data_IF_666388371984
#
_entry.id   IF_666388371984
#
_cell.length_a   1.000
_cell.length_b   1.000
_cell.length_c   1.000
_cell.angle_alpha   90.00
_cell.angle_beta   90.00
_cell.angle_gamma   90.00
#
_symmetry.space_group_name_H-M   'P 1'
#
loop_
_entity.id
_entity.type
_entity.pdbx_description
1 polymer ?
#
# COMPACT_ATOMS: atom_id res chain seq x y z
N UNK A 1 -0.14 -19.84 37.07
CA UNK A 1 -1.56 -20.16 37.43
C UNK A 1 -1.88 -19.04 38.53
N UNK A 2 -0.94 -18.03 39.36
CA UNK A 2 -1.39 -17.68 39.83
C UNK A 2 -2.11 -16.28 39.30
N UNK A 3 -2.10 -16.11 37.82
CA UNK A 3 -2.89 -14.92 37.07
C UNK A 3 -3.59 -15.41 36.71
N UNK A 4 -4.28 -16.56 36.49
CA UNK A 4 -5.47 -16.99 36.27
C UNK A 4 -6.69 -17.16 37.58
N UNK A 5 -6.43 -17.21 38.36
CA UNK A 5 -7.05 -17.55 39.90
C UNK A 5 -6.93 -16.33 40.42
N UNK A 6 -6.78 -14.82 39.98
CA UNK A 6 -6.40 -13.41 40.41
C UNK A 6 -8.02 -12.94 40.62
N UNK A 7 -8.72 -13.25 39.61
CA UNK A 7 -10.16 -12.01 39.46
C UNK A 7 -11.18 -13.40 40.33
N UNK A 8 -12.36 -12.41 41.19
CA UNK A 8 -13.36 -13.16 41.13
C UNK A 8 -14.28 -13.81 40.57
N UNK A 9 -14.43 -12.87 38.88
CA UNK A 9 -14.95 -13.32 38.01
C UNK A 9 -13.97 -14.66 36.73
N UNK A 10 -13.63 -15.57 37.47
CA UNK A 10 -12.85 -16.58 36.66
C UNK A 10 -13.04 -17.07 35.33
N UNK A 11 -14.58 -17.00 35.13
CA UNK A 11 -14.67 -17.42 33.37
C UNK A 11 -14.87 -16.41 32.58
N UNK A 12 -15.11 -14.94 32.76
CA UNK A 12 -14.63 -13.85 32.20
C UNK A 12 -13.16 -13.21 32.02
N UNK A 13 -12.89 -13.42 33.16
CA UNK A 13 -11.52 -12.85 33.20
C UNK A 13 -10.08 -14.11 32.31
N UNK A 14 -10.94 -15.41 32.86
CA UNK A 14 -9.85 -16.49 31.91
C UNK A 14 -10.14 -16.41 30.16
N UNK A 15 -11.47 -16.20 30.00
CA UNK A 15 -11.64 -15.96 28.67
C UNK A 15 -11.48 -14.61 27.87
N UNK A 16 -11.54 -13.70 28.03
CA UNK A 16 -11.30 -12.42 27.79
C UNK A 16 -9.26 -12.27 27.85
N UNK A 17 -8.85 -13.23 28.91
CA UNK A 17 -7.16 -13.15 28.88
C UNK A 17 -6.90 -14.20 28.13
N UNK A 18 -7.86 -15.23 27.39
CA UNK A 18 -6.99 -15.90 26.77
C UNK A 18 -7.37 -14.91 24.89
N UNK A 19 -8.48 -14.59 25.13
CA UNK A 19 -8.57 -13.50 23.78
C UNK A 19 -7.50 -12.81 23.32
N UNK A 20 -7.20 -11.97 24.43
CA UNK A 20 -5.99 -11.17 24.09
C UNK A 20 -5.03 -11.95 24.11
N UNK A 21 -4.44 -12.64 24.95
CA UNK A 21 -3.45 -13.70 24.61
C UNK A 21 -3.04 -14.00 23.35
N UNK A 22 -4.00 -14.34 22.19
CA UNK A 22 -4.38 -14.85 20.79
C UNK A 22 -4.00 -13.03 20.44
N UNK A 23 -4.71 -12.33 20.85
CA UNK A 23 -4.94 -10.89 19.70
C UNK A 23 -2.95 -10.50 20.30
N UNK A 24 -2.53 -10.39 21.30
CA UNK A 24 -1.20 -9.81 21.18
C UNK A 24 -0.22 -11.07 20.31
N UNK A 25 -0.80 -12.62 20.46
CA UNK A 25 0.74 -13.35 19.46
C UNK A 25 -0.02 -12.49 17.73
N UNK A 26 -0.93 -12.76 17.48
CA UNK A 26 -1.60 -12.37 16.11
C UNK A 26 -1.19 -10.52 15.75
N UNK A 27 -1.02 -9.81 16.74
CA UNK A 27 -0.71 -8.27 16.31
C UNK A 27 0.66 -8.38 16.37
N UNK A 28 1.77 -9.12 16.75
CA UNK A 28 3.21 -9.12 17.06
C UNK A 28 3.61 -10.25 15.40
N UNK A 29 3.18 -11.12 14.97
CA UNK A 29 3.54 -12.52 14.24
C UNK A 29 3.02 -11.73 12.92
N UNK A 30 1.76 -10.84 13.11
CA UNK A 30 1.28 -10.00 11.53
C UNK A 30 2.42 -9.54 11.41
N UNK A 31 3.28 -8.89 11.54
CA UNK A 31 4.16 -8.08 11.09
C UNK A 31 5.43 -8.88 9.92
N UNK A 32 5.02 -9.91 9.79
CA UNK A 32 5.93 -11.35 9.04
C UNK A 32 5.60 -10.32 7.66
N UNK A 33 4.25 -10.17 7.37
CA UNK A 33 3.71 -10.07 6.02
C UNK A 33 4.30 -8.53 5.76
N UNK A 34 4.97 -8.06 6.14
CA UNK A 34 5.24 -6.72 5.46
C UNK A 34 3.97 -5.53 5.89
N UNK A 35 4.41 -5.06 4.41
CA UNK A 35 3.06 -4.06 4.75
C UNK A 35 1.43 -3.76 4.54
N UNK A 36 1.64 -5.33 4.10
CA UNK A 36 -0.05 -6.06 4.00
C UNK A 36 -0.28 -6.39 5.66
N UNK A 37 0.40 -7.03 6.24
CA UNK A 37 -0.11 -7.09 7.66
C UNK A 37 -0.24 -5.79 8.66
N UNK A 38 0.61 -4.70 8.41
CA UNK A 38 0.80 -3.33 8.92
C UNK A 38 1.79 -2.39 8.29
N UNK A 39 1.04 -1.00 7.48
CA UNK A 39 1.40 0.21 7.00
C UNK A 39 2.59 0.66 7.46
N UNK A 40 2.91 0.40 9.11
CA UNK A 40 4.60 0.52 9.71
C UNK A 40 4.96 -0.11 10.71
N UNK A 41 6.07 -0.75 10.67
CA UNK A 41 6.50 -1.60 11.54
C UNK A 41 5.99 -1.17 13.41
N UNK A 42 5.75 -2.11 14.05
CA UNK A 42 5.45 -1.58 15.75
C UNK A 42 6.02 -2.27 16.55
N UNK A 43 6.31 -2.02 17.83
CA UNK A 43 7.62 -2.45 18.78
C UNK A 43 6.44 -2.94 19.79
N UNK A 44 5.48 -3.84 19.51
CA UNK A 44 4.41 -4.57 20.60
C UNK A 44 5.44 -5.65 21.16
N UNK A 45 5.27 -5.31 22.67
CA UNK A 45 6.42 -6.45 24.33
C UNK A 45 5.53 -6.75 24.68
N UNK A 46 5.89 -7.85 25.18
CA UNK A 46 5.38 -8.44 26.75
C UNK A 46 5.08 -7.77 27.91
N UNK A 47 5.42 -5.98 27.62
CA UNK A 47 5.08 -4.95 28.88
C UNK A 47 3.42 -4.67 28.55
N UNK A 48 2.95 -4.86 27.29
CA UNK A 48 1.95 -4.34 26.61
C UNK A 48 0.52 -5.08 26.92
N UNK A 49 1.23 -6.43 26.67
CA UNK A 49 0.37 -7.75 27.38
C UNK A 49 0.23 -7.59 28.82
N UNK A 50 1.29 -7.54 29.88
CA UNK A 50 1.00 -7.66 30.90
C UNK A 50 0.13 -6.43 31.87
N UNK A 51 0.31 -5.12 31.26
CA UNK A 51 -0.36 -3.85 31.68
C UNK A 51 -1.66 -4.23 31.26
N UNK A 52 -2.37 -4.99 30.02
CA UNK A 52 -3.15 -4.70 29.46
C UNK A 52 -4.27 -6.09 30.25
N UNK A 53 -3.37 -7.08 31.00
CA UNK A 53 -3.79 -8.18 31.86
C UNK A 53 -3.85 -7.18 33.32
N UNK A 54 -3.45 -6.58 34.08
CA UNK A 54 -3.38 -5.50 34.62
C UNK A 54 -4.76 -4.75 34.45
N UNK A 55 -4.93 -3.81 33.74
CA UNK A 55 -6.51 -3.42 33.38
C UNK A 55 -7.32 -4.02 33.07
N UNK A 56 -7.56 -5.20 32.27
CA UNK A 56 -8.39 -6.23 32.82
C UNK A 56 -9.15 -6.65 34.10
N UNK A 57 -8.12 -7.31 34.68
CA UNK A 57 -8.85 -7.52 36.32
C UNK A 57 -9.32 -6.31 37.27
N UNK A 58 -8.45 -4.93 37.20
CA UNK A 58 -8.84 -3.70 37.57
C UNK A 58 -10.33 -3.37 37.15
N UNK A 59 -10.55 -3.82 35.88
CA UNK A 59 -12.07 -3.39 35.35
C UNK A 59 -12.95 -4.23 35.67
N UNK A 60 -12.71 -5.89 35.75
CA UNK A 60 -13.72 -6.75 36.22
C UNK A 60 -14.02 -6.34 37.37
N UNK A 61 -12.90 -6.38 38.19
CA UNK A 61 -12.90 -6.13 39.76
C UNK A 61 -14.37 -5.04 40.42
N UNK A 62 -13.74 -3.72 39.43
CA UNK A 62 -14.29 -2.51 39.83
C UNK A 62 -15.58 -2.94 39.19
N UNK A 63 -16.06 -3.31 38.07
CA UNK A 63 -17.64 -3.21 37.79
C UNK A 63 -18.62 -4.19 37.82
N UNK A 64 -20.07 -4.53 37.86
CA UNK A 64 -20.62 -5.65 37.90
C UNK A 64 -20.89 -6.38 37.01
N UNK A 65 -20.88 -5.68 36.04
CA UNK A 65 -20.72 -6.56 34.34
C UNK A 65 -19.88 -6.21 33.82
N UNK A 66 -19.48 -6.90 32.60
CA UNK A 66 -18.28 -6.65 31.93
C UNK A 66 -18.33 -5.70 30.90
N UNK A 67 -17.41 -4.49 31.04
CA UNK A 67 -17.08 -3.25 30.66
C UNK A 67 -16.84 -3.45 28.93
N UNK A 68 -17.62 -3.96 27.94
CA UNK A 68 -17.07 -4.61 26.67
C UNK A 68 -16.58 -3.84 25.84
N UNK A 69 -16.98 -2.38 25.82
CA UNK A 69 -16.67 -1.50 25.21
C UNK A 69 -15.45 -0.48 25.90
N UNK A 70 -15.25 -0.49 26.88
CA UNK A 70 -14.00 0.37 27.83
C UNK A 70 -13.06 -0.20 27.22
N UNK A 71 -12.85 -2.12 27.63
CA UNK A 71 -12.12 -2.73 27.12
C UNK A 71 -11.19 -2.88 26.13
N UNK A 72 -12.10 -2.87 25.07
CA UNK A 72 -11.87 -2.53 23.57
C UNK A 72 -10.77 -1.36 23.28
N UNK A 73 -11.57 -0.32 24.10
CA UNK A 73 -10.73 0.82 24.17
C UNK A 73 -9.74 1.03 24.74
N UNK A 74 -9.67 0.27 25.76
CA UNK A 74 -8.50 0.45 26.66
C UNK A 74 -7.25 -0.28 25.85
N UNK A 75 -7.49 -1.80 25.46
CA UNK A 75 -6.77 -2.57 24.29
C UNK A 75 -5.92 -1.79 23.26
N UNK A 76 -6.80 -1.23 22.68
CA UNK A 76 -6.89 -0.71 20.90
C UNK A 76 -6.41 0.39 21.05
N UNK A 77 -6.55 1.29 21.87
CA UNK A 77 -6.57 2.66 21.38
C UNK A 77 -5.33 3.56 22.58
N UNK A 78 -5.13 2.96 24.14
CA UNK A 78 -4.46 3.30 24.88
C UNK A 78 -3.19 2.22 24.76
N UNK A 79 -3.36 0.79 25.14
CA UNK A 79 -2.33 0.05 25.01
C UNK A 79 -1.30 -0.08 23.85
N UNK A 80 -2.41 -1.10 22.89
CA UNK A 80 -1.24 -1.25 21.89
C UNK A 80 -1.40 0.07 20.60
N UNK A 81 -2.99 0.88 20.83
CA UNK A 81 -2.89 1.90 20.11
C UNK A 81 -1.89 3.31 20.42
N UNK A 82 -1.69 3.41 21.67
CA UNK A 82 -0.46 4.19 22.20
C UNK A 82 0.96 4.07 20.83
N UNK A 83 1.55 2.99 20.55
CA UNK A 83 2.48 2.77 19.64
C UNK A 83 1.96 3.22 17.95
N UNK A 84 0.69 3.04 17.95
CA UNK A 84 0.46 2.83 16.55
C UNK A 84 0.11 4.69 15.70
N UNK A 85 0.83 4.65 15.18
CA UNK A 85 0.87 6.00 14.45
C UNK A 85 -0.07 6.18 13.24
N UNK A 86 -0.41 5.24 12.41
CA UNK A 86 -0.73 5.52 10.85
C UNK A 86 -2.75 4.96 11.31
N UNK A 87 -3.69 5.83 11.03
CA UNK A 87 -4.71 5.76 11.31
C UNK A 87 -4.94 4.50 10.99
N UNK A 88 -4.92 3.70 9.38
CA UNK A 88 -5.46 2.36 8.72
C UNK A 88 -4.79 1.35 9.90
N UNK A 89 -4.01 1.33 10.29
CA UNK A 89 -3.20 0.57 11.64
C UNK A 89 -4.00 0.26 12.81
N UNK A 90 -4.64 1.25 12.52
CA UNK A 90 -5.28 1.41 14.10
C UNK A 90 -6.60 1.40 14.33
N UNK A 91 -7.80 1.30 12.75
CA UNK A 91 -8.57 0.95 12.65
C UNK A 91 -8.26 -0.77 12.16
N UNK A 92 -6.73 -1.10 11.93
CA UNK A 92 -7.02 -2.63 11.79
C UNK A 92 -7.01 -3.31 13.48
N UNK A 93 -6.01 -2.55 14.30
CA UNK A 93 -5.86 -3.29 15.85
C UNK A 93 -7.80 -2.83 16.13
N UNK A 94 -8.03 -1.78 16.30
CA UNK A 94 -9.77 -1.74 17.10
C UNK A 94 -10.78 -3.04 16.28
N UNK A 95 -10.70 -3.34 14.89
CA UNK A 95 -11.27 -4.28 14.78
C UNK A 95 -10.99 -5.70 14.85
N UNK A 96 -9.66 -5.88 15.13
CA UNK A 96 -8.94 -7.20 15.94
C UNK A 96 -10.14 -7.16 17.28
N UNK A 97 -10.08 -6.34 17.91
CA UNK A 97 -10.63 -6.61 19.62
C UNK A 97 -12.08 -6.55 19.40
N UNK A 98 -13.18 -6.00 17.85
CA UNK A 98 -14.29 -5.93 18.24
C UNK A 98 -14.49 -7.21 17.48
N UNK A 99 -13.62 -8.12 17.16
CA UNK A 99 -14.04 -9.57 16.56
C UNK A 99 -13.71 -10.63 17.30
N UNK A 100 -12.59 -10.09 18.04
CA UNK A 100 -12.12 -10.90 19.44
C UNK A 100 -12.60 -10.52 20.68
N UNK A 101 -12.85 -9.66 21.27
CA UNK A 101 -13.74 -9.43 22.85
C UNK A 101 -15.01 -8.99 22.57
N UNK A 102 -15.64 -10.21 22.46
CA UNK A 102 -17.10 -10.01 22.50
C UNK A 102 -18.28 -10.79 23.69
N UNK A 103 -19.64 -10.81 23.85
CA UNK A 103 -19.82 -10.57 25.03
C UNK A 103 -20.22 -12.44 24.55
N UNK A 104 -20.76 -12.84 23.07
CA UNK A 104 -20.84 -14.40 22.97
C UNK A 104 -19.41 -15.21 23.03
N UNK A 105 -18.33 -14.35 23.29
CA UNK A 105 -17.12 -15.77 23.45
C UNK A 105 -17.64 -16.41 24.63
N UNK A 106 -18.47 -15.51 25.62
CA UNK A 106 -18.99 -16.48 26.74
C UNK A 106 -19.56 -17.65 26.80
N UNK A 107 -20.25 -18.01 25.91
CA UNK A 107 -20.77 -18.86 25.38
C UNK A 107 -20.39 -19.93 24.21
N UNK A 108 -19.37 -19.58 24.22
CA UNK A 108 -17.61 -20.43 23.50
C UNK A 108 -17.85 -21.07 22.28
N UNK A 109 -19.07 -19.83 21.65
CA UNK A 109 -19.14 -20.25 19.96
C UNK A 109 -18.43 -19.58 19.21
N UNK A 110 -17.67 -19.01 19.94
CA UNK A 110 -16.32 -17.39 18.92
C UNK A 110 -15.18 -18.34 18.19
N UNK A 111 -15.25 -18.38 17.24
CA UNK A 111 -13.94 -18.69 16.47
C UNK A 111 -12.97 -17.49 16.94
N UNK A 112 -11.79 -17.48 17.33
CA UNK A 112 -10.71 -16.80 17.12
C UNK A 112 -9.88 -17.05 15.27
N UNK A 113 -9.78 -17.90 15.05
CA UNK A 113 -9.40 -18.12 13.70
C UNK A 113 -10.15 -19.40 13.13
N UNK A 114 -10.01 -19.28 11.98
CA UNK A 114 -10.83 -20.73 11.06
C UNK A 114 -10.59 -21.82 12.01
N UNK A 115 -11.08 -22.56 12.47
CA UNK A 115 -10.77 -23.84 13.36
C UNK A 115 -10.14 -23.98 14.66
N UNK A 116 -9.90 -22.63 14.90
CA UNK A 116 -9.97 -22.48 16.29
C UNK A 116 -10.91 -21.70 17.20
N UNK A 117 -11.14 -22.71 17.85
CA UNK A 117 -12.73 -21.80 19.01
C UNK A 117 -11.73 -21.75 20.13
N UNK A 118 -12.87 -20.37 20.84
CA UNK A 118 -12.04 -20.32 22.17
C UNK A 118 -12.23 -21.55 23.34
N UNK A 119 -11.10 -21.67 23.83
CA UNK A 119 -10.97 -22.26 25.13
C UNK A 119 -12.47 -21.73 25.98
N UNK A 120 -12.92 -23.43 26.28
CA UNK A 120 -13.65 -23.28 28.14
C UNK A 120 -12.66 -22.57 29.13
N UNK A 121 -13.21 -22.46 30.29
CA UNK A 121 -12.22 -22.06 31.36
C UNK A 121 -11.60 -23.33 31.74
N UNK A 122 -10.30 -23.48 31.95
CA UNK A 122 -9.66 -24.44 31.71
C UNK A 122 -8.36 -24.45 33.06
N UNK A 123 -7.65 -25.01 33.51
CA UNK A 123 -6.55 -24.65 33.96
C UNK A 123 -5.37 -24.11 33.20
N UNK A 124 -4.00 -23.57 33.82
CA UNK A 124 -2.68 -23.35 33.03
C UNK A 124 -2.43 -24.80 32.19
N UNK A 125 -2.41 -25.59 33.03
CA UNK A 125 -1.99 -26.85 31.99
C UNK A 125 -3.15 -27.36 30.60
N UNK A 126 -4.20 -27.73 31.26
CA UNK A 126 -5.49 -27.41 30.24
C UNK A 126 -5.41 -26.50 28.84
N UNK A 127 -4.74 -25.45 29.20
CA UNK A 127 -5.00 -24.19 28.03
C UNK A 127 -3.67 -24.81 27.21
N UNK A 128 -2.38 -25.05 27.87
CA UNK A 128 -1.12 -25.48 26.91
C UNK A 128 -1.55 -26.47 26.08
N UNK A 129 -2.65 -27.56 26.80
CA UNK A 129 -2.79 -29.32 25.77
C UNK A 129 -3.97 -28.91 24.73
N UNK A 130 -4.73 -27.78 25.39
CA UNK A 130 -5.76 -27.63 24.19
C UNK A 130 -5.22 -26.32 23.33
N UNK A 131 -3.97 -25.84 23.08
CA UNK A 131 -3.55 -24.96 22.17
C UNK A 131 -2.51 -25.94 21.50
N UNK A 132 -1.74 -27.20 21.87
CA UNK A 132 -1.60 -28.35 21.13
C UNK A 132 -2.02 -29.11 20.23
N UNK A 133 -3.49 -29.46 20.70
CA UNK A 133 -4.68 -30.30 20.11
C UNK A 133 -5.32 -29.50 19.12
N UNK A 134 -5.55 -28.44 19.18
CA UNK A 134 -6.69 -27.45 18.65
C UNK A 134 -6.35 -26.35 17.85
N UNK A 135 -4.78 -25.51 17.87
CA UNK A 135 -4.61 -24.42 17.14
C UNK A 135 -4.36 -25.23 15.77
N UNK A 136 -4.45 -24.38 14.67
CA UNK A 136 -4.11 -25.24 12.78
C UNK A 136 -2.27 -24.68 13.37
N UNK A 137 -1.75 -25.50 12.37
CA UNK A 137 -0.66 -25.30 11.64
C UNK A 137 -0.68 -23.43 11.21
N UNK A 138 0.72 -23.22 11.65
CA UNK A 138 0.81 -21.39 10.72
C UNK A 138 0.02 -21.32 9.69
N UNK A 139 -0.69 -20.22 9.47
CA UNK A 139 -0.89 -20.06 7.78
C UNK A 139 -1.40 -18.42 8.17
N UNK A 140 -1.76 -17.68 7.18
CA UNK A 140 -2.37 -16.11 7.08
C UNK A 140 -3.81 -16.12 8.00
N UNK A 141 -4.51 -17.35 7.52
CA UNK A 141 -5.88 -17.17 7.53
C UNK A 141 -5.69 -17.48 9.46
N UNK A 142 -5.02 -17.32 10.54
CA UNK A 142 -4.98 -17.08 11.92
C UNK A 142 -4.37 -15.86 11.99
N UNK A 143 -4.34 -15.17 10.55
CA UNK A 143 -4.41 -13.78 11.33
C UNK A 143 -5.11 -12.53 10.68
N UNK A 144 -6.23 -13.40 10.13
CA UNK A 144 -6.97 -13.31 8.74
C UNK A 144 -6.82 -12.37 7.52
N UNK A 145 -5.47 -13.05 6.93
CA UNK A 145 -5.09 -13.01 5.74
C UNK A 145 -5.85 -13.79 4.84
N UNK A 146 -5.40 -13.59 3.78
CA UNK A 146 -5.63 -14.36 2.50
C UNK A 146 -4.04 -15.12 2.06
N UNK A 147 -4.02 -16.58 2.09
CA UNK A 147 -3.18 -17.24 1.84
C UNK A 147 -1.95 -16.77 0.53
N UNK A 148 -2.55 -15.68 -0.52
CA UNK A 148 -1.31 -15.33 -1.07
C UNK A 148 -0.43 -14.19 -0.78
N UNK A 149 -0.67 -14.17 0.82
CA UNK A 149 -0.01 -13.19 1.51
C UNK A 149 1.10 -14.01 1.67
N UNK A 150 2.05 -15.19 2.25
CA UNK A 150 2.74 -16.47 2.32
C UNK A 150 3.44 -16.12 0.86
N UNK A 151 3.01 -15.87 0.14
CA UNK A 151 3.45 -15.90 -1.50
C UNK A 151 4.18 -15.00 -1.39
N UNK A 152 3.80 -13.58 -0.97
CA UNK A 152 4.67 -12.51 -0.98
C UNK A 152 5.76 -12.32 -0.30
N UNK A 153 5.42 -12.54 1.36
CA UNK A 153 6.13 -12.86 1.84
C UNK A 153 7.52 -13.58 1.87
N UNK A 154 7.48 -14.98 0.66
CA UNK A 154 8.63 -15.79 0.63
C UNK A 154 9.10 -15.39 -0.37
N UNK A 155 8.78 -14.90 -1.48
CA UNK A 155 9.30 -13.59 -2.55
C UNK A 155 9.90 -12.88 -2.33
N UNK A 156 9.88 -11.85 -0.77
CA UNK A 156 10.55 -10.82 -0.85
C UNK A 156 11.48 -11.53 -0.09
N UNK A 157 11.16 -12.32 1.10
CA UNK A 157 12.33 -12.89 1.75
C UNK A 157 13.45 -13.53 0.54
N UNK A 158 12.96 -14.32 -0.01
CA UNK A 158 13.93 -14.75 -1.02
C UNK A 158 15.03 -13.79 -2.13
N UNK A 159 14.14 -12.48 -2.54
CA UNK A 159 14.42 -10.94 -3.35
C UNK A 159 15.54 -10.54 -2.65
N UNK A 160 15.54 -10.64 -0.90
CA UNK A 160 16.60 -10.22 0.39
C UNK A 160 18.06 -11.30 0.38
N UNK A 161 17.52 -12.61 -0.01
CA UNK A 161 18.46 -13.71 0.54
C UNK A 161 19.28 -13.26 -0.89
N UNK A 162 18.68 -13.13 -2.46
CA UNK A 162 19.82 -13.15 -3.71
C UNK A 162 20.19 -11.68 -3.79
N UNK A 163 19.87 -10.70 -3.28
CA UNK A 163 20.40 -9.75 -3.22
C UNK A 163 22.00 -9.65 -1.84
N UNK A 164 21.51 -10.00 -0.45
CA UNK A 164 22.71 -10.29 0.14
C UNK A 164 23.52 -11.40 -0.33
N UNK A 165 23.54 -12.25 -1.40
CA UNK A 165 24.77 -13.12 -2.21
C UNK A 165 25.18 -12.17 -2.81
N UNK A 166 24.46 -11.52 -4.01
CA UNK A 166 25.20 -10.86 -4.53
C UNK A 166 26.40 -9.59 -3.90
N UNK A 167 25.43 -8.87 -2.95
CA UNK A 167 26.47 -7.97 -1.98
C UNK A 167 27.80 -8.90 -1.16
N UNK A 168 27.47 -9.86 -1.14
CA UNK A 168 28.88 -10.68 -1.00
C UNK A 168 30.04 -11.37 -1.85
N UNK A 169 29.16 -10.84 -3.27
CA UNK A 169 30.33 -10.96 -4.16
C UNK A 169 31.30 -10.36 -4.02
N UNK A 170 33.00 -11.01 -3.74
CA UNK A 170 34.34 -9.66 -4.10
C UNK A 170 33.76 -8.19 -5.12
N UNK A 171 33.80 -7.40 -4.43
CA UNK A 171 33.94 -5.85 -5.29
C UNK A 171 35.36 -5.82 -4.86
N UNK A 172 36.36 -6.18 -6.38
CA UNK A 172 37.59 -6.22 -5.79
C UNK A 172 37.97 -4.41 -6.52
N UNK A 173 37.86 -4.51 -4.72
CA UNK A 173 39.60 -3.06 -4.61
C UNK A 173 40.46 -3.94 -4.07
N UNK A 174 41.77 -4.21 -4.69
CA UNK A 174 43.32 -4.44 -4.45
C UNK A 174 43.39 -6.23 -4.86
N UNK A 175 43.21 -6.29 -6.18
CA UNK A 175 44.22 -7.32 -6.74
C UNK A 175 44.52 -6.77 -8.34
N UNK A 176 45.87 -6.83 -8.24
CA UNK A 176 46.27 -6.58 -9.78
C UNK A 176 46.54 -7.52 -10.77
N UNK A 177 46.03 -7.63 -11.99
CA UNK A 177 46.37 -9.04 -12.90
C UNK A 177 45.52 -8.70 -14.42
N UNK A 178 45.86 -8.78 -15.31
CA UNK A 178 45.05 -8.62 -16.71
C UNK A 178 43.42 -8.84 -17.00
N UNK A 179 43.48 -10.20 -15.91
CA UNK A 179 41.85 -10.04 -16.37
C UNK A 179 40.41 -8.90 -15.81
N UNK A 180 41.61 -7.90 -15.20
CA UNK A 180 40.51 -6.63 -14.30
C UNK A 180 39.97 -5.71 -15.38
N UNK A 181 40.85 -5.02 -16.27
CA UNK A 181 40.81 -4.46 -17.64
C UNK A 181 39.52 -4.76 -18.48
N UNK A 182 39.24 -6.61 -18.83
CA UNK A 182 38.35 -6.90 -19.59
C UNK A 182 37.23 -6.80 -18.72
N UNK A 183 37.28 -6.81 -17.08
CA UNK A 183 35.65 -6.99 -16.47
C UNK A 183 35.31 -5.72 -16.05
N UNK A 184 36.69 -4.36 -15.81
CA UNK A 184 35.98 -3.05 -16.07
C UNK A 184 35.53 -2.54 -17.46
N UNK A 185 36.03 -2.65 -18.19
CA UNK A 185 35.38 -2.68 -19.86
C UNK A 185 34.25 -3.35 -20.40
N UNK A 186 33.62 -4.43 -19.60
CA UNK A 186 32.66 -4.91 -19.68
C UNK A 186 31.42 -4.22 -18.60
N UNK A 187 32.07 -3.70 -17.32
CA UNK A 187 30.77 -2.65 -16.85
C UNK A 187 30.91 -1.61 -17.05
N UNK A 188 31.97 -1.11 -18.12
CA UNK A 188 31.90 0.53 -18.16
C UNK A 188 30.80 0.74 -19.92
N UNK A 189 31.34 -1.07 -20.35
CA UNK A 189 30.27 -0.71 -21.90
C UNK A 189 28.88 -0.97 -21.34
N UNK A 190 28.84 -1.95 -19.90
CA UNK A 190 27.53 -2.49 -20.14
C UNK A 190 26.46 -1.15 -19.91
N UNK A 191 27.12 0.28 -18.86
CA UNK A 191 26.60 1.03 -18.56
C UNK A 191 26.40 2.20 -19.27
N UNK A 192 27.40 1.78 -20.41
CA UNK A 192 27.70 3.23 -21.46
C UNK A 192 26.60 2.95 -22.31
N UNK A 193 26.11 1.66 -22.69
CA UNK A 193 24.88 0.94 -23.60
C UNK A 193 23.67 1.40 -22.92
N UNK A 194 23.60 1.38 -21.98
CA UNK A 194 21.87 1.56 -21.06
C UNK A 194 21.63 2.62 -21.06
N UNK A 195 22.93 3.71 -20.65
CA UNK A 195 22.85 5.09 -20.50
C UNK A 195 22.89 5.55 -22.28
N UNK A 196 22.99 5.03 -23.14
CA UNK A 196 22.83 5.63 -24.87
C UNK A 196 21.79 5.57 -24.82
N UNK A 197 20.76 4.06 -24.61
CA UNK A 197 19.56 3.59 -24.34
C UNK A 197 18.56 4.79 -24.37
N UNK A 198 19.00 5.00 -22.78
CA UNK A 198 18.04 5.93 -21.85
C UNK A 198 18.07 7.49 -22.43
N UNK A 199 19.44 8.09 -22.87
CA UNK A 199 19.49 9.59 -23.44
C UNK A 199 18.54 9.52 -25.01
N UNK A 200 18.74 8.57 -26.11
CA UNK A 200 17.66 8.17 -27.24
C UNK A 200 16.65 8.80 -26.96
N UNK A 201 16.32 7.71 -26.31
CA UNK A 201 14.93 7.71 -26.23
C UNK A 201 14.16 8.35 -25.34
N UNK A 202 14.69 9.46 -24.70
CA UNK A 202 14.17 10.44 -23.58
C UNK A 202 13.63 11.40 -24.28
N UNK A 203 12.51 11.63 -24.31
CA UNK A 203 11.72 12.86 -24.98
C UNK A 203 12.37 14.17 -24.36
N UNK A 204 11.99 15.08 -25.52
CA UNK A 204 12.09 16.90 -25.45
C UNK A 204 11.45 17.21 -24.04
N UNK A 205 11.94 18.20 -23.16
CA UNK A 205 10.71 18.75 -22.24
C UNK A 205 9.55 19.58 -22.73
N UNK A 206 8.94 19.68 -21.57
CA UNK A 206 7.41 20.09 -22.20
C UNK A 206 7.58 21.54 -22.09
N UNK A 207 7.54 22.65 -23.52
CA UNK A 207 7.85 23.79 -23.10
C UNK A 207 6.44 24.47 -22.72
N UNK A 208 6.84 24.69 -20.90
CA UNK A 208 5.64 25.41 -20.52
C UNK A 208 4.94 26.65 -20.67
N UNK A 209 5.64 27.35 -21.72
CA UNK A 209 5.48 28.50 -22.23
C UNK A 209 3.98 28.76 -23.35
N UNK A 210 4.72 27.23 -24.19
CA UNK A 210 3.29 27.08 -25.10
C UNK A 210 2.25 26.37 -24.92
N UNK A 211 2.65 25.53 -23.72
CA UNK A 211 1.40 24.73 -23.22
C UNK A 211 0.70 25.69 -22.58
N UNK A 212 1.05 26.62 -21.58
CA UNK A 212 0.47 27.81 -21.11
C UNK A 212 -0.02 28.44 -21.90
N UNK A 213 -0.24 29.13 -23.14
CA UNK A 213 -0.37 29.91 -24.06
C UNK A 213 -1.53 29.31 -25.32
N UNK A 214 -1.59 28.02 -24.65
CA UNK A 214 -2.34 26.99 -25.48
C UNK A 214 -3.74 26.89 -24.51
N UNK A 215 -3.76 26.98 -23.30
CA UNK A 215 -4.75 26.60 -22.31
C UNK A 215 -5.79 28.01 -22.72
N UNK A 216 -7.17 28.01 -23.38
CA UNK A 216 -7.83 29.01 -23.13
C UNK A 216 -8.43 29.45 -22.01
N UNK A 217 -8.65 28.39 -21.48
CA UNK A 217 -9.46 28.16 -19.69
C UNK A 217 -9.05 27.47 -18.67
N UNK A 218 -7.91 28.45 -17.58
CA UNK A 218 -7.75 27.69 -16.47
C UNK A 218 -8.19 27.07 -15.44
N UNK A 219 -9.11 26.02 -16.11
CA UNK A 219 -9.64 24.49 -15.73
C UNK A 219 -8.83 24.17 -14.43
N UNK A 220 -9.60 23.52 -13.27
CA UNK A 220 -8.99 22.74 -12.52
C UNK A 220 -7.50 21.27 -12.85
N UNK A 221 -8.38 20.53 -14.14
CA UNK A 221 -7.97 19.72 -14.59
C UNK A 221 -6.27 20.21 -15.53
N UNK A 222 -6.79 21.45 -16.28
CA UNK A 222 -5.51 22.24 -16.81
C UNK A 222 -4.52 22.29 -15.65
N UNK A 223 -4.53 22.92 -14.64
CA UNK A 223 -4.37 23.19 -13.80
C UNK A 223 -3.36 22.22 -13.24
N UNK A 224 -3.66 20.82 -12.78
CA UNK A 224 -3.23 19.53 -12.46
C UNK A 224 -1.43 19.22 -13.90
N UNK A 225 -2.84 19.44 -15.13
CA UNK A 225 -1.50 19.01 -16.09
C UNK A 225 -0.29 19.86 -16.33
N UNK A 226 -0.21 21.46 -15.63
CA UNK A 226 1.03 22.41 -16.02
C UNK A 226 2.03 21.45 -14.65
N UNK A 227 1.41 21.20 -13.45
CA UNK A 227 1.73 20.80 -12.28
C UNK A 227 2.87 19.54 -12.65
N UNK A 228 2.07 18.64 -13.12
CA UNK A 228 2.78 17.21 -13.43
C UNK A 228 3.67 17.49 -15.13
N UNK A 229 3.43 18.05 -16.10
CA UNK A 229 4.35 18.41 -17.03
C UNK A 229 5.74 19.31 -16.00
N UNK A 230 5.60 20.23 -15.31
CA UNK A 230 6.52 21.01 -14.09
C UNK A 230 7.54 19.98 -13.53
N UNK A 231 6.88 18.79 -13.10
CA UNK A 231 7.02 18.03 -12.25
C UNK A 231 8.17 16.78 -13.43
N UNK A 232 7.71 16.57 -14.59
CA UNK A 232 8.09 15.42 -15.16
C UNK A 232 9.43 16.32 -15.87
N UNK A 233 9.50 17.53 -16.55
CA UNK A 233 10.85 18.41 -16.80
C UNK A 233 11.80 18.39 -15.94
N UNK A 234 11.66 18.21 -14.25
CA UNK A 234 12.70 18.41 -13.60
C UNK A 234 12.93 17.30 -13.44
N UNK A 235 12.06 15.79 -13.67
CA UNK A 235 12.75 14.59 -13.45
C UNK A 235 13.89 14.87 -14.58
N UNK A 236 12.96 14.53 -15.73
CA UNK A 236 14.10 14.36 -16.97
C UNK A 236 15.01 15.19 -17.25
N UNK A 237 15.12 16.78 -16.54
CA UNK A 237 16.18 17.51 -16.64
C UNK A 237 17.83 16.63 -15.51
N UNK A 238 16.91 16.17 -14.71
CA UNK A 238 18.10 15.40 -13.55
C UNK A 238 18.61 14.45 -14.50
N UNK A 239 17.75 13.11 -14.73
CA UNK A 239 18.62 12.24 -15.50
C UNK A 239 19.05 12.60 -16.76
N UNK A 240 18.72 13.60 -17.75
CA UNK A 240 19.95 13.95 -18.89
C UNK A 240 20.92 14.61 -18.00
N UNK A 241 20.86 15.32 -17.29
CA UNK A 241 22.00 15.82 -16.53
C UNK A 241 23.24 14.90 -15.88
N UNK A 242 22.73 14.12 -15.26
CA UNK A 242 23.42 13.03 -14.56
C UNK A 242 23.91 11.95 -15.37
N UNK A 243 23.25 11.92 -16.79
CA UNK A 243 23.92 10.79 -17.44
C UNK A 243 24.72 11.70 -18.60
N UNK A 244 24.13 12.67 -18.74
CA UNK A 244 25.77 13.70 -19.47
C UNK A 244 26.64 13.85 -18.89
N UNK A 245 27.16 14.13 -17.71
CA UNK A 245 28.11 14.34 -16.69
C UNK A 245 28.75 12.22 -16.77
N UNK A 246 28.29 11.47 -16.25
CA UNK A 246 28.68 9.84 -16.27
C UNK A 246 29.30 9.86 -17.74
N UNK A 247 28.43 10.26 -18.95
CA UNK A 247 29.27 10.28 -20.06
C UNK A 247 30.54 10.83 -20.31
N UNK A 248 30.49 11.95 -19.87
CA UNK A 248 32.07 12.79 -20.07
C UNK A 248 32.88 11.88 -19.10
N UNK A 249 33.04 11.43 -17.97
CA UNK A 249 33.64 10.70 -17.15
C UNK A 249 34.00 9.69 -17.49
N UNK A 250 33.22 8.15 -18.20
CA UNK A 250 33.39 7.50 -18.81
C UNK A 250 34.19 7.73 -19.91
N UNK A 251 34.51 9.27 -20.72
CA UNK A 251 35.45 9.26 -21.96
C UNK A 251 36.53 9.82 -21.75
N UNK A 252 36.56 9.79 -19.87
CA UNK A 252 37.84 10.72 -19.29
C UNK A 252 37.94 11.61 -19.56
N UNK A 253 36.74 12.90 -19.74
CA UNK A 253 37.08 14.26 -19.71
C UNK A 253 36.62 14.70 -18.53
N UNK A 254 36.21 14.74 -17.80
CA UNK A 254 36.10 14.57 -16.54
C UNK A 254 36.24 13.66 -15.28
N UNK A 255 36.70 13.94 -14.11
CA UNK A 255 37.13 13.47 -12.84
C UNK A 255 35.59 12.52 -12.33
N UNK A 256 35.95 11.09 -12.55
CA UNK A 256 34.78 10.35 -11.65
C UNK A 256 34.64 10.80 -10.04
N UNK A 257 33.29 11.13 -9.75
CA UNK A 257 33.23 11.46 -8.63
C UNK A 257 32.63 10.35 -7.72
N UNK A 258 32.24 10.47 -6.57
CA UNK A 258 31.40 9.22 -5.95
C UNK A 258 30.12 8.96 -6.76
N UNK A 259 29.52 10.57 -6.55
CA UNK A 259 28.18 9.96 -7.23
C UNK A 259 27.84 9.54 -8.53
N UNK A 260 28.94 9.52 -9.48
CA UNK A 260 28.89 9.09 -10.81
C UNK A 260 29.05 7.81 -10.82
N UNK A 261 29.96 6.99 -9.79
CA UNK A 261 30.25 5.80 -9.18
C UNK A 261 28.75 5.47 -8.59
N UNK A 262 28.37 5.46 -7.89
CA UNK A 262 27.25 5.18 -7.81
C UNK A 262 25.96 4.95 -8.88
N UNK A 263 25.78 6.35 -9.04
CA UNK A 263 24.76 6.05 -10.76
C UNK A 263 25.43 5.44 -11.35
N UNK A 264 26.66 5.02 -11.76
CA UNK A 264 26.76 4.00 -12.19
C UNK A 264 26.60 2.25 -11.82
N UNK A 265 26.93 2.27 -10.81
CA UNK A 265 26.27 0.79 -10.25
C UNK A 265 25.07 1.02 -10.45
N UNK A 266 24.35 1.72 -9.75
CA UNK A 266 22.97 1.89 -10.00
C UNK A 266 22.09 1.15 -11.31
N UNK A 267 22.45 1.81 -12.65
CA UNK A 267 22.56 1.57 -13.88
C UNK A 267 23.07 -0.10 -14.40
N UNK A 268 24.31 -0.83 -13.65
CA UNK A 268 24.96 -1.55 -13.93
C UNK A 268 23.64 -2.70 -13.11
N UNK A 269 23.44 -2.84 -12.00
CA UNK A 269 22.43 -3.53 -11.44
C UNK A 269 20.86 -3.46 -11.34
N UNK A 270 20.97 -2.70 -12.92
CA UNK A 270 18.93 -2.56 -12.92
C UNK A 270 18.27 -1.46 -12.01
N UNK A 271 19.20 -0.89 -10.96
CA UNK A 271 18.26 -0.08 -9.89
C UNK A 271 18.14 1.10 -10.37
N UNK A 272 17.31 1.76 -10.09
CA UNK A 272 16.61 3.16 -10.33
C UNK A 272 17.59 3.86 -9.31
N UNK A 273 18.32 4.79 -9.72
CA UNK A 273 19.71 5.73 -9.08
C UNK A 273 18.61 6.77 -8.19
N UNK A 274 19.17 6.96 -6.45
CA UNK A 274 18.54 7.56 -5.63
C UNK A 274 18.12 8.96 -6.19
N UNK A 275 19.43 9.93 -6.81
CA UNK A 275 19.01 11.27 -7.28
C UNK A 275 17.79 11.03 -7.65
N UNK A 276 17.34 10.28 -9.08
CA UNK A 276 16.13 10.09 -9.48
C UNK A 276 14.96 10.07 -8.68
N UNK A 277 15.81 9.13 -7.88
CA UNK A 277 13.98 8.74 -6.87
C UNK A 277 13.77 9.96 -6.26
N UNK A 278 14.07 10.71 -5.63
CA UNK A 278 14.24 11.95 -5.07
C UNK A 278 13.00 12.98 -5.54
N UNK A 279 13.06 12.69 -7.08
CA UNK A 279 12.08 13.71 -7.96
C UNK A 279 11.03 12.95 -8.72
N UNK A 280 11.25 11.38 -8.62
CA UNK A 280 10.30 10.42 -9.29
C UNK A 280 8.95 10.24 -8.54
N UNK A 281 8.08 9.78 -8.88
CA UNK A 281 6.83 9.29 -8.49
C UNK A 281 7.48 7.74 -7.43
N UNK A 282 6.93 7.40 -6.03
CA UNK A 282 7.24 6.08 -5.76
C UNK A 282 6.94 4.62 -6.32
N UNK A 283 8.02 3.70 -6.98
CA UNK A 283 7.94 3.07 -7.71
C UNK A 283 8.75 1.65 -6.95
N UNK A 284 8.59 0.22 -7.45
CA UNK A 284 9.11 -0.61 -6.59
C UNK A 284 9.53 -1.74 -8.14
N UNK A 285 9.65 -1.12 -9.39
CA UNK A 285 10.29 -1.75 -10.40
C UNK A 285 11.74 -1.07 -10.52
N UNK A 286 12.70 -2.37 -11.05
CA UNK A 286 14.01 -1.80 -11.93
C UNK A 286 13.43 -1.04 -12.78
N UNK A 287 15.52 -0.80 -13.22
CA UNK A 287 15.46 0.75 -14.13
C UNK A 287 14.91 0.31 -15.54
N UNK A 288 15.36 -0.67 -15.88
CA UNK A 288 14.23 -0.94 -17.30
C UNK A 288 12.65 -1.09 -17.27
N UNK A 289 12.29 -1.55 -16.31
CA UNK A 289 10.61 -1.26 -16.39
C UNK A 289 10.16 -0.16 -16.02
N UNK A 290 11.03 0.79 -14.90
CA UNK A 290 10.72 1.86 -14.47
C UNK A 290 11.05 2.75 -15.35
N UNK A 291 11.97 2.96 -16.03
CA UNK A 291 12.09 3.86 -17.64
C UNK A 291 10.75 3.01 -18.75
N UNK A 292 10.86 2.14 -19.44
CA UNK A 292 9.43 2.05 -20.14
C UNK A 292 8.16 2.40 -19.03
N UNK A 293 7.96 2.48 -17.83
CA UNK A 293 6.97 2.91 -17.15
C UNK A 293 6.79 4.79 -17.47
N UNK A 294 8.12 5.70 -17.15
CA UNK A 294 8.37 6.94 -17.61
C UNK A 294 7.45 7.19 -18.73
N UNK A 295 8.33 6.29 -19.64
CA UNK A 295 8.07 6.91 -21.20
C UNK A 295 6.41 6.88 -21.55
N UNK A 296 6.05 5.57 -20.89
CA UNK A 296 4.64 5.93 -20.89
C UNK A 296 3.53 7.17 -20.21
N UNK A 297 4.36 8.09 -19.22
CA UNK A 297 3.84 8.88 -18.62
C UNK A 297 3.75 9.71 -19.04
N UNK A 298 5.07 9.71 -19.97
CA UNK A 298 5.19 11.31 -20.75
C UNK A 298 4.03 10.97 -21.70
N UNK A 299 4.54 10.52 -22.38
CA UNK A 299 3.39 10.04 -23.87
C UNK A 299 1.52 10.42 -23.07
N UNK A 300 1.11 10.04 -22.13
CA UNK A 300 0.10 10.23 -21.94
C UNK A 300 0.13 11.99 -21.29
N UNK A 301 1.15 12.38 -20.62
CA UNK A 301 0.83 14.29 -20.72
C UNK A 301 1.06 14.57 -22.00
N UNK A 302 2.05 14.31 -23.10
CA UNK A 302 1.72 14.90 -24.28
C UNK A 302 0.15 15.00 -25.09
N UNK A 303 -0.52 14.00 -24.90
CA UNK A 303 -1.58 13.66 -25.46
C UNK A 303 -2.42 14.51 -24.83
N UNK A 304 -2.59 14.60 -23.47
CA UNK A 304 -3.38 15.48 -22.40
C UNK A 304 -3.17 17.13 -22.83
N UNK A 305 -1.87 17.47 -23.11
CA UNK A 305 -1.36 18.46 -22.92
C UNK A 305 -1.57 19.35 -24.92
N UNK A 306 -1.65 18.33 -25.32
CA UNK A 306 -1.97 18.57 -26.88
C UNK A 306 -3.27 19.71 -27.36
N UNK A 307 -4.28 19.48 -26.58
CA UNK A 307 -5.78 19.82 -26.70
C UNK A 307 -6.27 20.18 -25.21
N UNK A 308 -5.94 19.97 -24.05
CA UNK A 308 -6.79 19.93 -23.10
C UNK A 308 -7.80 19.05 -22.72
N UNK A 309 -8.16 18.42 -23.59
CA UNK A 309 -9.24 17.37 -23.60
C UNK A 309 -9.21 16.04 -22.60
N UNK A 310 -9.75 15.86 -21.96
CA UNK A 310 -9.33 14.94 -21.01
C UNK A 310 -9.67 13.22 -21.38
N UNK A 311 -8.62 12.40 -21.61
CA UNK A 311 -8.86 11.27 -22.36
C UNK A 311 -10.09 10.24 -21.71
N UNK A 312 -10.95 9.49 -22.37
CA UNK A 312 -12.43 8.44 -22.19
C UNK A 312 -11.92 7.94 -21.33
N UNK A 313 -10.34 7.09 -20.88
CA UNK A 313 -9.94 6.59 -19.16
C UNK A 313 -8.72 7.69 -19.31
N UNK A 314 -8.67 7.41 -17.97
CA UNK A 314 -7.48 8.33 -17.41
C UNK A 314 -6.80 6.93 -16.46
N UNK A 315 -5.20 7.19 -16.81
CA UNK A 315 -4.56 6.27 -15.88
C UNK A 315 -3.99 7.06 -14.99
N UNK A 316 -4.55 7.04 -13.57
CA UNK A 316 -4.31 7.28 -12.87
C UNK A 316 -3.03 7.03 -11.65
N UNK A 317 -2.43 6.03 -11.80
CA UNK A 317 -0.69 5.70 -11.62
C UNK A 317 -0.24 6.30 -12.34
N UNK A 318 -0.80 7.14 -13.09
CA UNK A 318 0.81 7.85 -14.26
C UNK A 318 0.88 9.16 -13.64
N UNK A 319 -0.04 10.12 -12.67
CA UNK A 319 0.18 11.21 -12.44
C UNK A 319 1.31 10.80 -11.19
N UNK A 320 2.23 11.51 -10.99
CA UNK A 320 2.84 12.35 -9.83
C UNK A 320 2.18 12.51 -9.06
N UNK A 321 1.05 13.28 -8.65
CA UNK A 321 -0.03 13.72 -7.66
C UNK A 321 -1.23 13.17 -8.31
N UNK A 322 -1.79 11.65 -7.88
CA UNK A 322 -2.64 11.53 -8.17
C UNK A 322 -3.89 12.21 -7.46
N UNK A 323 -3.42 12.50 -6.31
CA UNK A 323 -4.84 13.42 -5.22
C UNK A 323 -5.25 14.45 -6.07
N UNK A 324 -4.38 15.36 -6.49
CA UNK A 324 -4.38 16.76 -7.11
C UNK A 324 -5.97 16.43 -8.25
N UNK A 325 -5.36 15.32 -9.20
CA UNK A 325 -6.71 15.27 -10.26
C UNK A 325 -7.89 14.58 -9.31
N UNK A 326 -7.68 13.86 -8.19
CA UNK A 326 -8.89 13.62 -7.79
C UNK A 326 -9.71 14.82 -7.05
N UNK A 327 -8.56 15.84 -6.97
CA UNK A 327 -9.52 17.08 -5.99
C UNK A 327 -9.76 17.92 -7.08
N UNK A 328 -9.32 17.91 -8.47
CA UNK A 328 -9.77 18.45 -9.52
C UNK A 328 -11.14 18.42 -9.87
N UNK A 329 -11.36 16.93 -10.08
CA UNK A 329 -12.77 16.37 -9.89
C UNK A 329 -13.54 17.18 -9.47
N UNK A 330 -13.72 17.09 -7.72
CA UNK A 330 -14.38 17.51 -6.67
C UNK A 330 -14.44 19.26 -7.15
N UNK A 331 -13.64 19.69 -7.86
CA UNK A 331 -13.38 21.32 -8.03
C UNK A 331 -13.97 21.90 -9.20
N UNK A 332 -14.25 20.96 -10.32
CA UNK A 332 -14.85 21.02 -11.59
C UNK A 332 -16.46 20.42 -11.22
N UNK A 333 -16.92 19.92 -10.07
CA UNK A 333 -18.21 19.53 -10.08
C UNK A 333 -18.35 20.62 -9.32
N UNK A 334 -18.22 20.91 -8.33
CA UNK A 334 -18.32 22.05 -7.19
C UNK A 334 -18.55 23.38 -8.13
N UNK A 335 -17.70 24.06 -8.71
CA UNK A 335 -17.85 25.49 -9.54
C UNK A 335 -18.95 24.96 -10.67
N UNK A 336 -19.35 23.28 -11.15
CA UNK A 336 -20.67 23.56 -11.83
C UNK A 336 -22.10 23.66 -11.34
N UNK A 337 -21.86 23.02 -10.22
CA UNK A 337 -23.40 22.63 -9.81
C UNK A 337 -23.19 24.17 -8.37
N UNK A 338 -22.64 24.61 -8.59
CA UNK A 338 -22.04 26.14 -7.50
C UNK A 338 -22.57 25.58 -5.94
N UNK A 339 -21.66 24.06 -5.92
CA UNK A 339 -21.66 23.59 -3.99
C UNK A 339 -20.35 24.43 -3.56
N UNK A 340 -20.42 23.94 -1.92
CA UNK A 340 -19.35 23.84 -1.51
C UNK A 340 -18.57 22.84 -1.39
N UNK A 341 -17.21 23.33 -1.45
CA UNK A 341 -16.25 22.14 -2.18
C UNK A 341 -15.77 21.38 -0.71
N UNK A 342 -15.70 21.98 0.65
CA UNK A 342 -16.00 21.52 1.87
C UNK A 342 -16.55 20.68 2.05
N UNK A 343 -18.19 20.04 1.19
CA UNK A 343 -19.03 19.12 1.55
C UNK A 343 -18.76 18.21 0.39
N UNK A 344 -17.88 18.32 -0.24
CA UNK A 344 -17.97 17.20 -1.48
C UNK A 344 -17.06 15.94 -0.90
N UNK A 345 -17.70 14.88 -1.48
CA UNK A 345 -16.33 13.73 -1.58
C UNK A 345 -16.80 12.87 -2.85
N UNK A 346 -16.07 11.67 -2.93
CA UNK A 346 -15.55 11.19 -4.08
C UNK A 346 -16.81 9.88 -4.02
N UNK A 347 -17.70 10.00 -4.89
CA UNK A 347 -18.06 8.79 -5.36
C UNK A 347 -17.60 7.82 -6.32
N UNK A 348 -17.52 6.57 -6.14
CA UNK A 348 -16.60 5.40 -6.81
C UNK A 348 -17.56 4.28 -7.00
N UNK A 349 -17.83 3.98 -8.47
CA UNK A 349 -18.61 2.97 -9.01
C UNK A 349 -17.79 2.31 -10.02
N UNK A 350 -17.57 1.33 -9.34
CA UNK A 350 -16.42 0.40 -10.37
C UNK A 350 -17.75 -0.21 -11.30
N UNK A 351 -17.10 -0.33 -12.69
CA UNK A 351 -17.36 -0.34 -13.95
C UNK A 351 -17.78 -2.26 -14.42
N UNK A 352 -18.44 -2.92 -15.26
CA UNK A 352 -18.22 -4.30 -16.03
C UNK A 352 -17.02 -4.09 -17.19
N UNK A 353 -16.23 -2.40 -17.08
CA UNK A 353 -15.89 -2.49 -18.79
C UNK A 353 -14.52 -2.51 -18.48
N UNK A 354 -13.65 -2.77 -19.63
CA UNK A 354 -12.76 -2.85 -19.34
C UNK A 354 -12.10 -1.20 -19.93
N UNK A 355 -10.51 -1.13 -20.36
CA UNK A 355 -10.21 0.45 -20.69
C UNK A 355 -10.76 0.05 -21.98
N UNK A 356 -10.91 -0.56 -22.91
CA UNK A 356 -11.30 -0.94 -24.55
C UNK A 356 -12.46 -0.36 -24.65
N UNK A 357 -13.11 -1.06 -23.92
CA UNK A 357 -14.57 -0.91 -23.84
C UNK A 357 -15.55 0.94 -23.51
N UNK A 358 -14.21 1.71 -23.28
CA UNK A 358 -14.71 3.19 -23.04
C UNK A 358 -14.08 4.18 -24.33
N UNK A 359 -15.58 3.77 -24.73
CA UNK A 359 -15.05 4.78 -26.01
C UNK A 359 -14.67 6.46 -26.06
N UNK A 360 -15.46 7.21 -25.29
CA UNK A 360 -16.01 8.44 -24.56
C UNK A 360 -15.96 8.61 -23.49
N UNK A 361 -15.03 10.11 -22.88
CA UNK A 361 -15.69 10.32 -21.64
C UNK A 361 -16.75 10.65 -20.83
N UNK A 362 -16.67 10.90 -19.70
CA UNK A 362 -18.57 10.61 -19.31
C UNK A 362 -18.93 12.38 -19.23
N UNK A 363 -19.66 12.65 -18.71
CA UNK A 363 -20.12 13.99 -18.74
C UNK A 363 -20.09 14.75 -17.42
N UNK A 364 -19.94 14.21 -16.37
CA UNK A 364 -19.34 14.31 -15.49
C UNK A 364 -18.27 13.30 -14.70
N UNK A 365 -17.49 13.91 -14.15
CA UNK A 365 -16.48 12.89 -13.57
C UNK A 365 -15.34 12.66 -14.63
N UNK A 366 -14.73 11.50 -14.04
CA UNK A 366 -13.81 10.58 -14.93
C UNK A 366 -13.81 9.38 -14.65
N UNK A 367 -13.52 8.45 -15.80
CA UNK A 367 -13.56 7.14 -15.94
C UNK A 367 -12.17 7.48 -15.63
N UNK A 368 -11.62 6.21 -14.45
CA UNK A 368 -10.00 6.08 -14.18
C UNK A 368 -9.53 4.09 -13.85
N UNK A 369 -8.17 4.10 -15.10
CA UNK A 369 -8.04 2.46 -15.10
C UNK A 369 -6.85 2.13 -14.34
N UNK A 370 -6.75 1.08 -14.71
CA UNK A 370 -4.97 0.42 -14.04
C UNK A 370 -4.65 0.66 -12.50
N UNK A 371 -6.10 0.08 -11.82
CA UNK A 371 -6.06 -0.33 -10.51
C UNK A 371 -5.81 -1.51 -10.29
N UNK A 372 -5.16 -2.17 -8.99
CA UNK A 372 -5.26 -3.41 -9.13
C UNK A 372 -5.65 -3.68 -7.39
N UNK A 373 -6.43 -4.99 -6.87
CA UNK A 373 -6.64 -5.16 -5.78
C UNK A 373 -6.18 -5.95 -5.17
N UNK A 374 -5.19 -5.33 -4.14
CA UNK A 374 -4.48 -6.74 -2.80
C UNK A 374 -5.30 -7.08 -1.78
N UNK A 375 -5.28 -8.28 -1.43
CA UNK A 375 -5.88 -9.08 -0.54
C UNK A 375 -7.45 -9.38 -0.95
N UNK A 376 -7.67 -9.32 -1.93
CA UNK A 376 -9.52 -9.64 -2.02
C UNK A 376 -9.12 -9.71 -4.10
N UNK A 377 -10.53 -9.77 -4.43
CA UNK A 377 -10.55 -9.49 -6.24
C UNK A 377 -12.14 -8.84 -6.19
N UNK A 378 -11.93 -7.81 -7.23
CA UNK A 378 -13.58 -7.59 -7.49
C UNK A 378 -14.05 -8.37 -8.38
N UNK A 379 -15.57 -8.77 -8.04
CA UNK A 379 -16.42 -9.37 -8.51
C UNK A 379 -17.23 -9.09 -9.56
N UNK A 380 -17.00 -9.09 -11.28
CA UNK A 380 -17.70 -8.31 -11.99
C UNK A 380 -19.33 -8.41 -12.41
N UNK A 381 -19.49 -9.76 -12.00
CA UNK A 381 -20.72 -10.15 -12.23
C UNK A 381 -21.86 -9.90 -10.93
N UNK A 382 -21.39 -9.79 -9.91
CA UNK A 382 -21.92 -9.30 -8.83
C UNK A 382 -21.77 -7.99 -8.45
N UNK A 383 -20.80 -7.39 -8.80
CA UNK A 383 -20.08 -5.44 -8.48
C UNK A 383 -19.85 -5.78 -6.85
N UNK A 384 -19.30 -6.78 -6.60
CA UNK A 384 -18.91 -6.24 -5.33
C UNK A 384 -17.56 -6.66 -4.76
N UNK A 385 -16.92 -6.75 -3.65
CA UNK A 385 -15.45 -7.42 -3.50
C UNK A 385 -15.54 -8.96 -3.28
N UNK A 386 -15.04 -9.95 -3.17
CA UNK A 386 -15.20 -11.21 -3.29
C UNK A 386 -13.52 -11.41 -2.84
N UNK A 387 -13.41 -12.89 -2.11
CA UNK A 387 -11.82 -13.37 -2.14
C UNK A 387 -10.89 -13.39 -2.92
N UNK A 388 -9.79 -13.19 -2.28
CA UNK A 388 -8.93 -13.63 -3.45
C UNK A 388 -9.38 -15.00 -4.34
N UNK A 389 -8.31 -14.92 -5.56
CA UNK A 389 -7.84 -16.66 -6.06
C UNK A 389 -6.64 -16.71 -5.56
N UNK A 390 -6.12 -18.15 -5.38
CA UNK A 390 -5.23 -18.22 -5.09
C UNK A 390 -4.25 -18.12 -6.14
N UNK A 391 -2.89 -17.72 -5.84
CA UNK A 391 -2.06 -17.60 -6.91
C UNK A 391 -2.39 -15.99 -7.57
N UNK A 392 -3.40 -15.74 -7.62
CA UNK A 392 -3.63 -14.17 -7.75
C UNK A 392 -3.34 -12.69 -6.95
N UNK A 393 -1.89 -12.30 -7.07
CA UNK A 393 -1.78 -11.39 -5.84
C UNK A 393 -1.97 -10.38 -6.10
N UNK A 394 -2.71 -9.80 -6.59
CA UNK A 394 -3.33 -8.09 -7.20
C UNK A 394 -4.22 -8.06 -8.15
N UNK A 395 -4.97 -8.75 -8.61
CA UNK A 395 -6.03 -8.68 -9.77
C UNK A 395 -6.14 -7.76 -10.37
N UNK A 396 -6.52 -7.40 -11.72
CA UNK A 396 -6.77 -5.88 -11.97
C UNK A 396 -8.31 -5.79 -12.01
N UNK A 397 -8.58 -4.26 -11.43
CA UNK A 397 -9.98 -3.50 -11.18
C UNK A 397 -10.58 -3.30 -13.01
N UNK A 398 -11.71 -3.49 -12.80
CA UNK A 398 -12.45 -2.94 -14.16
C UNK A 398 -12.16 -1.51 -14.45
N UNK A 399 -12.19 -0.58 -15.06
CA UNK A 399 -12.65 0.29 -15.14
C UNK A 399 -13.40 1.31 -14.17
N UNK A 400 -12.87 2.02 -13.41
CA UNK A 400 -13.58 2.89 -12.02
C UNK A 400 -14.04 4.34 -12.49
N UNK A 401 -15.42 4.57 -12.42
CA UNK A 401 -16.44 5.73 -12.79
C UNK A 401 -15.64 6.40 -11.30
N UNK A 402 -15.07 7.69 -11.49
CA UNK A 402 -15.03 9.07 -10.10
C UNK A 402 -16.08 9.95 -10.37
N UNK A 403 -16.78 10.04 -9.37
CA UNK A 403 -17.58 11.59 -10.03
C UNK A 403 -17.58 12.19 -8.27
N UNK A 404 -17.68 13.43 -8.24
CA UNK A 404 -17.98 14.23 -7.29
C UNK A 404 -19.48 14.70 -6.85
N UNK A 405 -19.49 14.21 -5.39
CA UNK A 405 -21.29 14.21 -5.18
C UNK A 405 -20.76 15.28 -3.40
N UNK A 406 -21.99 15.76 -2.84
CA UNK A 406 -22.24 15.92 -1.74
C UNK A 406 -21.87 14.94 -0.47
N UNK A 407 -21.51 15.24 0.70
CA UNK A 407 -21.09 14.18 1.43
C UNK A 407 -22.45 13.77 2.23
N UNK A 408 -23.42 14.63 2.44
CA UNK A 408 -24.93 13.84 2.83
C UNK A 408 -25.50 12.78 1.50
N UNK A 409 -25.21 12.33 0.39
CA UNK A 409 -25.74 11.65 -0.45
C UNK A 409 -24.60 10.67 -0.33
N UNK A 410 -23.82 10.09 0.42
CA UNK A 410 -22.72 9.36 0.14
C UNK A 410 -23.32 7.93 0.81
N UNK A 411 -23.13 6.97 0.31
CA UNK A 411 -23.94 5.62 0.51
C UNK A 411 -22.62 5.25 1.61
N UNK A 412 -23.33 4.65 3.17
CA UNK A 412 -22.43 4.07 3.73
C UNK A 412 -22.65 2.52 4.40
N UNK A 413 -23.73 2.02 3.56
CA UNK A 413 -24.67 0.58 4.08
C UNK A 413 -23.87 -0.44 3.04
N UNK A 414 -23.06 -1.40 3.37
CA UNK A 414 -22.73 -2.15 2.71
C UNK A 414 -21.29 -1.97 1.77
N UNK A 415 -20.57 -1.23 2.34
CA UNK A 415 -19.30 -0.71 1.80
C UNK A 415 -18.42 -0.72 2.88
N UNK A 416 -16.91 -1.15 2.10
CA UNK A 416 -15.58 -1.07 2.43
C UNK A 416 -15.20 0.12 2.54
N UNK A 417 -14.97 1.20 2.74
CA UNK A 417 -13.61 2.05 2.64
C UNK A 417 -12.57 1.49 2.77
N UNK A 418 -11.79 1.61 1.09
CA UNK A 418 -10.84 0.91 0.79
C UNK A 418 -9.43 1.53 0.84
N UNK A 419 -8.48 1.56 1.14
CA UNK A 419 -7.48 2.31 1.06
C UNK A 419 -6.81 2.34 -0.32
N UNK A 420 -6.46 3.23 -0.77
CA UNK A 420 -5.95 3.62 -1.91
C UNK A 420 -4.19 4.03 -1.82
N UNK A 421 -3.41 2.82 -2.49
CA UNK A 421 -1.71 3.84 -2.55
C UNK A 421 -1.37 3.67 -3.56
N UNK A 422 -0.20 4.20 -3.80
CA UNK A 422 0.78 4.27 -4.93
C UNK A 422 1.38 3.00 -5.77
N UNK A 423 1.99 2.43 -4.80
CA UNK A 423 2.95 0.79 -4.54
C UNK A 423 2.06 0.12 -3.51
N UNK A 424 2.42 -0.90 -3.37
CA UNK A 424 2.83 -2.13 -2.09
C UNK A 424 3.96 -1.59 -0.71
N UNK A 425 4.10 -0.54 -1.11
CA UNK A 425 4.73 0.06 -0.34
C UNK A 425 3.50 1.14 0.85
N UNK A 426 2.71 0.88 1.34
CA UNK A 426 1.96 0.89 1.93
C UNK A 426 2.14 2.33 3.30
N UNK A 427 1.70 3.27 3.75
CA UNK A 427 1.31 4.00 4.57
C UNK A 427 2.17 5.01 3.80
N UNK A 428 3.10 5.94 3.37
CA UNK A 428 4.16 6.92 2.51
C UNK A 428 3.30 7.09 1.40
N UNK A 429 2.63 6.35 0.41
CA UNK A 429 1.73 6.52 -0.38
C UNK A 429 0.09 6.12 -0.70
N UNK A 430 0.19 6.45 0.39
CA UNK A 430 -1.49 6.63 0.32
C UNK A 430 -2.15 7.69 -0.21
N UNK A 431 -3.21 7.71 -1.02
CA UNK A 431 -3.83 8.30 -1.95
C UNK A 431 -5.32 9.01 -2.02
N UNK A 432 -6.50 7.95 -1.53
CA UNK A 432 -7.73 8.57 -1.16
C UNK A 432 -8.46 6.86 -0.36
N UNK A 433 -9.21 7.14 -0.35
CA UNK A 433 -10.35 6.43 0.28
C UNK A 433 -11.42 5.75 -0.87
N UNK A 434 -11.16 4.76 -1.57
CA UNK A 434 -12.61 4.44 -1.97
C UNK A 434 -13.64 3.37 -1.40
N UNK A 435 -14.90 3.87 -1.40
CA UNK A 435 -16.03 3.28 -0.98
C UNK A 435 -16.23 2.57 -2.23
N UNK A 436 -16.16 0.66 -1.70
CA UNK A 436 -16.62 -0.15 -2.91
C UNK A 436 -17.50 -1.20 -2.25
N UNK A 437 -18.48 -1.30 -2.83
CA UNK A 437 -19.50 -2.13 -2.33
C UNK A 437 -19.20 -3.72 -1.84
N UNK A 438 -19.68 -4.13 -0.71
CA UNK A 438 -19.59 -5.59 -0.18
C UNK A 438 -20.93 -6.43 0.37
N UNK A 439 -20.91 -7.40 0.43
CA UNK A 439 -21.80 -8.12 0.82
C UNK A 439 -21.20 -9.05 2.27
N UNK A 440 -20.37 -8.76 2.43
CA UNK A 440 -19.32 -9.38 3.64
C UNK A 440 -20.11 -8.08 4.96
N UNK A 441 -19.41 -8.43 6.04
CA UNK A 441 -18.96 -6.90 7.29
C UNK A 441 -17.39 -6.83 6.71
N UNK A 442 -17.41 -5.37 6.61
CA UNK A 442 -16.61 -4.59 6.45
C UNK A 442 -14.98 -4.98 7.20
N UNK A 443 -15.20 -5.53 8.58
CA UNK A 443 -14.14 -6.25 9.28
C UNK A 443 -13.23 -7.42 8.53
N UNK A 444 -14.07 -8.11 7.70
CA UNK A 444 -13.56 -9.06 6.86
C UNK A 444 -12.42 -8.62 5.93
N UNK A 445 -12.80 -7.52 5.54
CA UNK A 445 -11.59 -6.59 4.30
C UNK A 445 -10.90 -5.92 5.28
N UNK A 446 -11.11 -5.46 6.33
CA UNK A 446 -9.96 -4.89 7.05
C UNK A 446 -8.93 -5.79 7.44
N UNK A 447 -9.35 -6.98 7.93
CA UNK A 447 -8.48 -8.06 8.87
C UNK A 447 -7.88 -8.59 7.65
N UNK A 448 -8.28 -8.49 6.42
CA UNK A 448 -7.36 -8.98 5.05
C UNK A 448 -6.78 -8.37 4.63
N UNK A 449 -6.43 -7.02 5.23
CA UNK A 449 -5.53 -5.91 4.83
C UNK A 449 -6.03 -5.79 3.53
N UNK A 450 -7.15 -5.07 2.70
CA UNK A 450 -7.84 -5.54 1.25
C UNK A 450 -6.99 -3.82 0.71
N UNK A 451 -6.31 -3.89 -0.45
CA UNK A 451 -5.97 -2.66 -0.40
C UNK A 451 -6.57 -2.35 -2.32
N UNK A 452 -6.28 -0.91 -2.78
CA UNK A 452 -6.18 -0.90 -4.16
C UNK A 452 -4.94 0.04 -4.21
N UNK A 453 -4.39 -0.81 -5.09
CA UNK A 453 -2.78 0.05 -5.74
C UNK A 453 -2.63 0.34 -6.76
N UNK A 454 -2.31 1.28 -7.07
CA UNK A 454 -2.24 2.07 -8.58
C UNK A 454 -0.73 1.23 -9.71
N UNK A 455 0.24 0.86 -8.95
CA UNK A 455 1.59 -0.20 -9.17
C UNK A 455 1.18 -0.98 -8.32
N UNK A 456 1.82 -2.36 -8.93
CA UNK A 456 2.40 -3.39 -8.19
C UNK A 456 3.86 -4.14 -8.04
#
# INVERSE_FOLDING_TARGET
QDTLEMCSKEIEFKCVLFALCYFHAVVAERRKFGTQGWNRPYPFNNGDLTISINVLYNYLEANPKVPWDDLRYLFGEIMYGGHITDDWDRRLCRTYLSEYVRAEMLEGEVYLAPGFLIPPSLDYKGYHEYIDDNLPPESPYLYGLHPNAEIGFLTVTSDRLFRTVLEMQPKESDAGGGADKSRFMAYSFQVKSVLDEIIEKLPEPFNMAEIMAKAVDKTPYVVVAFQECERMNILTHEIRRSLKELDLGLKGELTITSDMEELANSLFYDNVPEPWTRYAYPSLLSLGAWYADLLLRIRELEVWTTDFVLPATVWLAGFFNPQSFLTAIMQSMARKNEWPLDKMCLSVEVTKKNREDITAPPREGSYVHGLFMEGARWDIPSGVIADARLKELAPMMPVIFIRAIPVDRMETKNVYECPVYKTRMRGPTYVWTFNLKTKEKAAKWILAGVALLLQV
#
